data_IF_200271962032
#
_entry.id   IF_200271962032
#
_cell.length_a   1.000
_cell.length_b   1.000
_cell.length_c   1.000
_cell.angle_alpha   90.00
_cell.angle_beta   90.00
_cell.angle_gamma   90.00
#
_symmetry.space_group_name_H-M   'P 1'
#
loop_
_entity.id
_entity.type
_entity.pdbx_description
1 polymer ?
#
# COMPACT_ATOMS: atom_id res chain seq x y z
N UNK A 1 -18.51 -12.09 22.14
CA UNK A 1 -18.06 -12.29 20.68
C UNK A 1 -17.08 -13.02 20.62
N UNK A 2 -16.99 -13.69 19.24
CA UNK A 2 -16.45 -14.79 19.27
C UNK A 2 -14.62 -14.44 19.34
N UNK A 3 -14.22 -15.59 20.28
CA UNK A 3 -12.52 -15.14 20.31
C UNK A 3 -11.66 -15.08 18.57
N UNK A 4 -12.35 -15.73 17.89
CA UNK A 4 -12.25 -15.79 16.82
C UNK A 4 -12.34 -14.37 15.70
N UNK A 5 -13.74 -14.05 15.64
CA UNK A 5 -13.53 -12.78 15.45
C UNK A 5 -13.11 -11.75 15.68
N UNK A 6 -12.77 -11.53 16.97
CA UNK A 6 -11.82 -10.81 17.53
C UNK A 6 -10.72 -10.49 16.73
N UNK A 7 -10.06 -11.66 17.12
CA UNK A 7 -8.70 -12.10 16.28
C UNK A 7 -8.51 -11.17 15.08
N UNK A 8 -9.80 -11.68 13.86
CA UNK A 8 -9.49 -11.29 12.68
C UNK A 8 -10.09 -9.63 12.99
N UNK A 9 -10.31 -9.39 13.81
CA UNK A 9 -10.91 -7.74 13.42
C UNK A 9 -9.45 -7.20 14.06
N UNK A 10 -8.69 -7.93 15.17
CA UNK A 10 -7.15 -7.05 15.34
C UNK A 10 -6.46 -7.10 14.52
N UNK A 11 -6.11 -8.49 13.31
CA UNK A 11 -5.18 -8.24 12.60
C UNK A 11 -5.26 -7.66 10.93
N UNK A 12 -6.22 -6.61 10.79
CA UNK A 12 -6.87 -5.33 9.97
C UNK A 12 -5.65 -4.74 10.70
N UNK A 13 -6.27 -3.90 11.77
CA UNK A 13 -5.15 -2.71 11.77
C UNK A 13 -3.85 -2.68 12.32
N UNK A 14 -3.39 -3.85 12.75
CA UNK A 14 -2.18 -4.36 12.88
C UNK A 14 -1.03 -4.15 11.78
N UNK A 15 -1.72 -5.09 10.81
CA UNK A 15 -1.19 -5.52 9.26
C UNK A 15 -1.14 -3.69 8.61
N UNK A 16 -2.27 -2.96 8.76
CA UNK A 16 -1.93 -1.81 8.68
C UNK A 16 -1.46 -0.63 9.12
N UNK A 17 -0.95 -0.71 10.35
CA UNK A 17 0.52 0.06 10.25
C UNK A 17 1.37 -0.24 9.92
N UNK A 18 1.70 -1.80 9.86
CA UNK A 18 2.63 -2.68 9.44
C UNK A 18 3.03 -1.87 8.22
N UNK A 19 1.95 -1.26 7.17
CA UNK A 19 1.91 -0.82 5.47
C UNK A 19 2.58 0.25 6.07
N UNK A 20 2.17 1.05 6.90
CA UNK A 20 2.26 3.00 7.03
C UNK A 20 3.63 2.82 7.41
N UNK A 21 4.29 1.54 8.46
CA UNK A 21 5.87 1.69 8.65
C UNK A 21 6.31 1.35 7.11
N UNK A 22 6.46 0.37 6.45
CA UNK A 22 6.92 0.20 5.19
C UNK A 22 6.80 1.19 4.35
N UNK A 23 5.70 1.85 4.36
CA UNK A 23 5.39 2.84 3.39
C UNK A 23 6.47 4.25 3.89
N UNK A 24 6.59 4.44 5.29
CA UNK A 24 7.48 5.76 5.52
C UNK A 24 8.96 5.05 5.02
N UNK A 25 9.17 3.99 5.68
CA UNK A 25 10.57 3.41 5.38
C UNK A 25 11.02 3.13 3.60
N UNK A 26 10.24 3.21 3.02
CA UNK A 26 10.20 3.57 1.61
C UNK A 26 10.61 4.63 0.91
N UNK A 27 9.65 6.06 1.71
CA UNK A 27 10.13 7.22 1.15
C UNK A 27 11.48 8.00 1.50
N UNK A 28 12.00 6.86 3.02
CA UNK A 28 13.32 7.44 3.04
C UNK A 28 14.60 7.23 1.86
N UNK A 29 14.00 6.45 1.04
CA UNK A 29 15.20 6.63 -0.29
C UNK A 29 15.27 7.73 -0.73
N UNK A 30 14.03 8.49 -1.01
CA UNK A 30 14.17 9.83 -1.59
C UNK A 30 14.85 10.44 -0.86
N UNK A 31 15.90 10.89 0.17
CA UNK A 31 16.92 11.11 0.84
C UNK A 31 17.81 10.74 0.82
N UNK A 32 17.93 9.42 1.15
CA UNK A 32 19.23 8.65 0.97
C UNK A 32 19.99 8.60 -0.53
N UNK A 33 19.00 8.65 -1.64
CA UNK A 33 19.67 8.55 -3.10
C UNK A 33 20.00 10.03 -3.46
N UNK A 34 20.04 10.98 -2.49
CA UNK A 34 20.93 11.98 -2.75
C UNK A 34 22.22 12.28 -2.08
N UNK A 35 22.25 11.27 -1.04
CA UNK A 35 23.83 11.35 -0.34
C UNK A 35 24.79 9.83 -1.41
N UNK A 36 24.33 9.07 -1.36
CA UNK A 36 24.81 7.63 -2.17
C UNK A 36 25.14 8.07 -3.91
N UNK A 37 26.53 7.07 -3.55
CA UNK A 37 27.04 7.22 -5.12
C UNK A 37 27.64 5.77 -5.66
N UNK A 38 27.85 5.70 -6.51
CA UNK A 38 28.38 4.61 -7.40
C UNK A 38 27.29 3.29 -7.11
N UNK A 39 28.53 2.22 -6.37
CA UNK A 39 27.78 1.07 -6.56
C UNK A 39 26.80 0.91 -4.91
N UNK A 40 27.44 1.81 -4.50
CA UNK A 40 26.37 1.96 -3.01
C UNK A 40 25.21 2.51 -3.46
N UNK A 41 24.79 3.09 -4.39
CA UNK A 41 23.14 3.62 -4.60
C UNK A 41 23.43 2.77 -5.51
N UNK A 42 23.24 2.18 -6.18
CA UNK A 42 22.69 1.05 -7.17
C UNK A 42 22.38 -0.16 -6.40
N UNK A 43 22.90 -0.52 -5.24
CA UNK A 43 22.57 -1.51 -4.49
C UNK A 43 21.39 -0.97 -3.75
N UNK A 44 21.09 -0.14 -3.05
CA UNK A 44 19.45 0.65 -2.10
C UNK A 44 18.79 0.89 -3.13
N UNK A 45 19.33 1.49 -4.54
CA UNK A 45 18.42 1.54 -5.53
C UNK A 45 17.37 -0.07 -5.63
N UNK A 46 18.23 -0.86 -5.93
CA UNK A 46 17.78 -2.10 -6.13
C UNK A 46 17.09 -2.89 -4.83
N UNK A 47 17.10 -2.57 -3.44
CA UNK A 47 16.64 -2.75 -2.23
C UNK A 47 15.64 -1.81 -1.92
N UNK A 48 15.39 -0.78 -2.89
CA UNK A 48 13.93 0.10 -3.22
C UNK A 48 13.16 -0.30 -3.70
N UNK A 49 13.49 -0.93 -4.82
CA UNK A 49 12.60 -1.56 -6.13
C UNK A 49 11.97 -3.38 -5.34
N UNK A 50 13.15 -3.65 -4.51
CA UNK A 50 12.58 -5.27 -3.91
C UNK A 50 11.66 -4.93 -2.82
N UNK A 51 11.71 -3.73 -2.10
CA UNK A 51 10.98 -3.61 -0.73
C UNK A 51 10.08 -3.16 -1.43
N UNK A 52 9.90 -2.28 -2.45
CA UNK A 52 8.48 -1.58 -3.38
C UNK A 52 7.87 -2.49 -3.24
N UNK A 53 8.00 -3.66 -3.62
CA UNK A 53 7.35 -4.75 -4.63
C UNK A 53 6.73 -5.54 -3.43
N UNK A 54 7.30 -5.88 -2.08
CA UNK A 54 6.66 -6.04 -1.31
C UNK A 54 5.80 -5.55 -0.02
N UNK A 55 5.81 -4.43 -0.26
CA UNK A 55 4.99 -3.52 0.00
C UNK A 55 3.57 -3.70 -0.65
N UNK A 56 3.69 -3.42 -2.09
CA UNK A 56 2.30 -3.30 -2.93
C UNK A 56 1.61 -4.65 -2.63
N UNK A 57 2.29 -6.07 -2.32
CA UNK A 57 1.55 -6.95 -1.99
C UNK A 57 1.02 -7.26 -0.75
N UNK A 58 1.38 -6.48 0.06
CA UNK A 58 1.38 -6.11 1.76
C UNK A 58 -0.28 -5.63 1.76
N UNK A 59 -0.29 -4.44 0.99
CA UNK A 59 -1.66 -3.50 0.44
C UNK A 59 -2.31 -4.49 0.15
N UNK A 60 -2.53 -5.72 -0.85
CA UNK A 60 -3.02 -6.27 -1.53
C UNK A 60 -3.71 -7.04 -0.16
N UNK A 61 -2.39 -7.72 0.47
CA UNK A 61 -3.24 -9.01 1.38
C UNK A 61 -3.89 -7.72 2.42
N UNK A 62 -3.88 -6.81 3.11
CA UNK A 62 -4.25 -5.75 4.19
C UNK A 62 -5.84 -5.74 3.09
N UNK A 63 -5.83 -4.91 2.41
CA UNK A 63 -6.99 -5.19 1.84
C UNK A 63 -8.29 -6.48 1.55
N UNK A 64 -7.44 -7.45 1.42
CA UNK A 64 -8.17 -8.29 1.37
C UNK A 64 -8.67 -8.99 2.90
N UNK A 65 -7.95 -9.20 3.87
CA UNK A 65 -7.67 -9.33 5.16
C UNK A 65 -9.21 -8.58 5.29
N UNK A 66 -9.37 -7.35 4.88
CA UNK A 66 -10.37 -6.41 5.56
C UNK A 66 -11.87 -7.17 4.76
N UNK A 67 -11.83 -7.42 3.71
CA UNK A 67 -13.08 -8.26 3.14
C UNK A 67 -13.11 -9.06 3.57
N UNK A 68 -12.39 -9.96 3.66
CA UNK A 68 -12.12 -11.44 4.56
C UNK A 68 -12.69 -11.35 5.93
N UNK A 69 -12.28 -10.44 6.66
CA UNK A 69 -12.89 -9.98 8.09
C UNK A 69 -14.43 -10.14 7.46
N UNK A 70 -14.87 -8.90 6.89
CA UNK A 70 -16.10 -8.71 6.59
C UNK A 70 -17.30 -10.03 6.31
N UNK A 71 -16.83 -10.84 5.52
CA UNK A 71 -17.26 -11.70 5.18
C UNK A 71 -17.39 -12.87 6.10
N UNK A 72 -16.29 -12.96 7.04
CA UNK A 72 -16.44 -13.94 8.05
C UNK A 72 -17.84 -13.34 9.46
N UNK A 73 -17.77 -12.29 8.99
CA UNK A 73 -18.29 -11.19 10.21
C UNK A 73 -20.06 -11.33 10.02
N UNK A 74 -20.44 -11.46 8.78
CA UNK A 74 -21.17 -11.51 8.07
C UNK A 74 -22.32 -12.54 8.41
N UNK A 75 -21.18 -14.06 8.08
CA UNK A 75 -21.37 -15.39 7.87
C UNK A 75 -21.65 -16.03 9.84
N UNK A 76 -21.16 -15.50 10.27
CA UNK A 76 -21.27 -15.76 11.82
C UNK A 76 -22.55 -15.21 12.46
N UNK A 77 -22.68 -14.07 11.83
CA UNK A 77 -24.54 -13.24 11.86
C UNK A 77 -25.78 -14.25 11.64
N UNK A 78 -25.19 -15.41 10.73
CA UNK A 78 -26.24 -15.57 10.15
C UNK A 78 -27.46 -14.77 8.90
N UNK A 79 -26.40 -13.48 8.63
CA UNK A 79 -27.31 -12.80 7.64
C UNK A 79 -26.81 -13.79 6.25
N UNK A 80 -27.45 -13.69 5.31
CA UNK A 80 -27.11 -14.02 3.94
C UNK A 80 -26.69 -13.39 3.17
N UNK A 81 -25.42 -13.85 2.98
CA UNK A 81 -24.16 -13.23 2.29
C UNK A 81 -24.69 -12.72 0.50
N UNK A 82 -25.16 -11.31 0.84
CA UNK A 82 -25.38 -10.77 -0.67
C UNK A 82 -24.20 -9.18 -1.53
N UNK A 83 -24.65 -8.97 -2.30
CA UNK A 83 -23.73 -8.43 -2.25
C UNK A 83 -23.45 -6.70 -1.80
N UNK A 84 -24.01 -6.64 -0.99
CA UNK A 84 -23.99 -5.38 -0.48
C UNK A 84 -22.68 -5.69 0.78
N UNK A 85 -22.67 -7.05 1.21
CA UNK A 85 -21.46 -7.51 2.34
C UNK A 85 -20.07 -6.90 1.15
N UNK A 86 -20.32 -7.13 -0.09
CA UNK A 86 -19.17 -6.74 -0.52
C UNK A 86 -18.66 -4.94 -1.45
N UNK A 87 -19.92 -4.77 -1.14
CA UNK A 87 -19.54 -2.89 -1.07
C UNK A 87 -18.93 -2.58 -0.01
N UNK A 88 -18.45 -1.32 -0.03
CA UNK A 88 -17.85 -0.59 1.33
C UNK A 88 -19.05 0.56 1.72
N UNK A 89 -19.78 0.12 2.84
CA UNK A 89 -20.63 0.88 3.80
C UNK A 89 -20.47 2.25 4.09
N UNK A 90 -18.76 2.72 4.36
CA UNK A 90 -18.25 3.57 5.07
C UNK A 90 -17.48 4.42 4.15
N UNK A 91 -16.71 5.88 4.40
CA UNK A 91 -15.78 6.16 4.21
C UNK A 91 -14.36 5.56 4.31
N UNK A 92 -14.41 4.99 5.08
CA UNK A 92 -12.80 4.17 5.39
C UNK A 92 -12.59 3.09 4.04
N UNK A 93 -13.69 1.98 4.21
CA UNK A 93 -13.78 1.32 2.88
C UNK A 93 -13.51 1.58 1.75
N UNK A 94 -14.42 2.72 1.54
CA UNK A 94 -13.88 3.87 0.66
C UNK A 94 -12.92 4.06 0.05
N UNK A 95 -11.85 4.76 1.10
CA UNK A 95 -11.08 5.22 1.38
C UNK A 95 -9.91 4.24 1.01
N UNK A 96 -9.89 2.80 1.47
CA UNK A 96 -9.11 1.52 1.13
C UNK A 96 -8.69 1.47 -0.57
N UNK A 97 -9.92 1.26 -1.19
CA UNK A 97 -10.02 1.27 -2.78
C UNK A 97 -9.46 2.21 -3.70
N UNK A 98 -9.35 3.12 -2.96
CA UNK A 98 -8.88 4.53 -3.66
C UNK A 98 -7.28 4.59 -3.38
N UNK A 99 -6.97 3.73 -1.95
CA UNK A 99 -5.41 3.88 -1.82
C UNK A 99 -5.37 2.66 -2.68
N UNK A 100 -5.30 1.57 -2.71
CA UNK A 100 -5.38 0.51 -3.43
C UNK A 100 -4.98 1.24 -4.90
N UNK A 101 -5.95 1.15 -5.30
CA UNK A 101 -5.95 2.51 -7.02
C UNK A 101 -4.84 3.22 -6.79
N UNK A 102 -4.79 3.87 -5.97
CA UNK A 102 -3.54 5.05 -6.38
C UNK A 102 -2.05 3.93 -5.92
N UNK A 103 -2.03 3.21 -5.30
CA UNK A 103 -0.87 2.33 -4.57
C UNK A 103 0.04 1.26 -6.00
N UNK A 104 -1.48 0.99 -6.51
CA UNK A 104 -1.06 0.48 -7.96
C UNK A 104 -0.46 1.17 -8.88
N UNK A 105 -1.02 2.51 -9.49
CA UNK A 105 -0.39 3.32 -10.06
C UNK A 105 1.17 3.90 -9.78
N UNK A 106 1.13 3.96 -8.44
CA UNK A 106 2.31 4.13 -8.02
C UNK A 106 3.42 2.75 -7.74
N UNK A 107 3.11 1.91 -7.84
CA UNK A 107 3.65 0.84 -8.20
C UNK A 107 3.86 0.61 -9.65
N UNK A 108 3.34 0.64 -10.68
CA UNK A 108 3.52 1.11 -12.18
C UNK A 108 4.67 1.93 -12.39
N UNK A 109 4.15 3.07 -11.82
CA UNK A 109 5.36 3.70 -12.45
C UNK A 109 7.02 4.02 -11.45
N UNK A 110 7.25 3.49 -10.69
CA UNK A 110 8.59 2.81 -10.23
C UNK A 110 9.07 1.52 -11.01
N UNK A 111 7.90 0.59 -11.44
CA UNK A 111 8.35 -0.36 -12.66
C UNK A 111 8.72 0.33 -13.59
N UNK A 112 8.07 1.57 -13.96
CA UNK A 112 8.12 1.89 -15.20
C UNK A 112 9.72 3.19 -15.20
N UNK A 113 10.47 3.61 -14.14
CA UNK A 113 11.16 3.83 -14.10
C UNK A 113 12.59 3.32 -14.10
N UNK A 114 12.23 1.96 -13.60
CA UNK A 114 13.14 0.96 -13.09
C UNK A 114 13.26 0.48 -14.70
N UNK A 115 12.20 0.47 -15.77
CA UNK A 115 12.42 -0.68 -17.01
C UNK A 115 13.23 0.57 -18.25
N UNK A 116 13.10 1.92 -17.65
CA UNK A 116 13.45 2.63 -18.47
C UNK A 116 14.99 3.12 -18.37
N UNK A 117 15.27 3.13 -16.56
CA UNK A 117 16.76 2.82 -16.39
C UNK A 117 17.19 1.96 -16.84
N UNK A 118 16.80 1.07 -16.86
CA UNK A 118 17.70 -0.16 -17.65
C UNK A 118 17.85 0.04 -19.04
N UNK A 119 16.85 0.23 -19.72
CA UNK A 119 16.95 0.30 -21.01
C UNK A 119 18.27 1.76 -21.28
N UNK A 120 18.71 2.35 -20.29
CA UNK A 120 19.55 3.62 -20.84
C UNK A 120 18.67 4.98 -21.08
N UNK A 121 17.15 5.06 -20.72
CA UNK A 121 16.53 6.21 -21.54
C UNK A 121 15.87 6.72 -20.14
N UNK A 122 15.57 8.32 -20.89
CA UNK A 122 15.30 9.20 -20.17
C UNK A 122 14.07 8.45 -19.13
N UNK A 123 14.60 8.71 -17.69
CA UNK A 123 13.22 8.47 -16.68
C UNK A 123 13.04 9.53 -15.71
N UNK A 124 13.56 10.36 -15.37
CA UNK A 124 13.62 11.69 -15.20
C UNK A 124 11.61 12.00 -14.63
N UNK A 125 11.15 12.66 -15.72
CA UNK A 125 9.83 12.97 -15.25
C UNK A 125 8.71 11.62 -14.70
N UNK A 126 9.06 10.50 -14.98
CA UNK A 126 8.51 9.08 -14.46
C UNK A 126 8.83 9.27 -13.41
N UNK A 127 10.07 9.09 -12.96
CA UNK A 127 10.87 9.28 -11.27
C UNK A 127 9.91 10.51 -10.55
N UNK A 128 9.93 11.76 -11.41
CA UNK A 128 9.08 13.18 -10.23
C UNK A 128 7.78 12.88 -10.30
N UNK A 129 7.37 12.54 -11.21
CA UNK A 129 5.73 11.63 -10.91
C UNK A 129 5.38 10.29 -9.65
N UNK A 130 6.33 9.73 -10.07
CA UNK A 130 6.19 8.24 -8.84
C UNK A 130 6.44 9.53 -7.52
N UNK A 131 7.61 10.33 -6.96
CA UNK A 131 7.71 10.75 -6.42
C UNK A 131 6.82 12.04 -5.41
N UNK A 132 6.20 12.48 -6.62
CA UNK A 132 5.00 13.25 -6.13
C UNK A 132 3.42 12.76 -5.82
N UNK A 133 2.90 11.55 -6.44
CA UNK A 133 1.85 10.60 -5.99
C UNK A 133 2.81 10.17 -4.79
N UNK A 134 3.72 9.34 -3.88
CA UNK A 134 4.18 8.87 -3.13
C UNK A 134 4.11 10.40 -2.13
N UNK A 135 4.31 11.56 -2.40
CA UNK A 135 3.59 12.66 -1.67
C UNK A 135 2.11 12.58 -0.77
N UNK A 136 1.23 12.70 -1.61
CA UNK A 136 0.23 12.50 -2.11
C UNK A 136 -0.89 11.33 -1.15
N UNK A 137 0.16 9.96 -1.37
CA UNK A 137 -0.30 8.57 -0.52
C UNK A 137 -0.07 8.88 0.60
N UNK A 138 1.29 9.85 1.21
CA UNK A 138 1.58 9.81 2.61
C UNK A 138 0.03 10.92 3.05
N UNK A 139 -0.17 12.08 2.86
CA UNK A 139 -1.20 12.43 3.09
C UNK A 139 -2.75 11.43 3.73
N UNK A 140 -3.01 10.82 2.45
CA UNK A 140 -4.33 9.86 2.56
C UNK A 140 -3.73 8.75 3.25
N UNK A 141 -2.69 8.21 3.32
CA UNK A 141 -2.94 7.07 4.63
C UNK A 141 -2.92 7.82 5.53
N UNK A 142 -2.46 9.03 6.28
CA UNK A 142 -2.50 9.58 7.50
C UNK A 142 -4.13 9.90 8.12
N UNK A 143 -4.78 10.40 6.61
CA UNK A 143 -6.06 11.30 6.75
C UNK A 143 -6.66 9.52 7.03
N UNK A 144 -6.57 7.97 5.97
CA UNK A 144 -7.61 6.90 6.32
C UNK A 144 -7.38 6.50 7.33
N UNK A 145 -6.19 6.77 8.46
CA UNK A 145 -5.55 6.20 9.79
C UNK A 145 -6.70 6.70 10.81
N UNK A 146 -6.77 7.62 10.32
CA UNK A 146 -8.45 8.81 11.57
C UNK A 146 -9.44 8.32 11.05
N UNK A 147 -9.64 8.29 9.90
CA UNK A 147 -11.23 7.49 9.60
C UNK A 147 -11.63 6.38 9.40
N UNK A 148 -10.67 5.46 10.25
CA UNK A 148 -11.11 3.85 10.51
C UNK A 148 -11.06 4.25 12.12
#
# INVERSE_FOLDING_TARGET
MDPALVLILLLHPIAALLVIREFILQRDWRKKSLELKGQERASESRRHEIEGERLFRLVIAVIGLAFLARLVSASLSGEDLGYDDLMPGHFHGWGGLLGLLLMTYLWVLGRRASSRKAAGESFSRTKDSHGRLSDVMMVLIIIHAFLG
#
